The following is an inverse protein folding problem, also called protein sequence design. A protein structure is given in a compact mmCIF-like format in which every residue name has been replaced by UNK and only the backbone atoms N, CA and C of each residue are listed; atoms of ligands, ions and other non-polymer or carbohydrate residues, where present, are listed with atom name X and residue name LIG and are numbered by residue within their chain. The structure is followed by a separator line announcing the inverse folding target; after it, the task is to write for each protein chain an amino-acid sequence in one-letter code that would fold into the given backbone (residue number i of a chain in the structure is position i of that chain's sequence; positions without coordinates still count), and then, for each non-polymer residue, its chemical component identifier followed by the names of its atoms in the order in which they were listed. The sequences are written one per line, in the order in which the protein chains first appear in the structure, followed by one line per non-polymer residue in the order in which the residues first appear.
data_IF_257278278426
#
_entry.id   IF_257278278426
#
_cell.length_a   1.000
_cell.length_b   1.000
_cell.length_c   1.000
_cell.angle_alpha   90.00
_cell.angle_beta   90.00
_cell.angle_gamma   90.00
#
_symmetry.space_group_name_H-M   'P 1'
#
loop_
_entity.id
_entity.type
_entity.pdbx_description
1 polymer ?
#
# COMPACT_ATOMS: atom_id res chain seq x y z
N UNK A 1 -19.10 43.12 24.25
CA UNK A 1 -18.74 42.74 22.85
C UNK A 1 -17.35 42.57 22.76
N UNK A 2 -16.58 41.62 22.94
CA UNK A 2 -15.53 40.91 22.90
C UNK A 2 -15.64 39.19 22.17
N UNK A 3 -15.14 38.95 21.09
CA UNK A 3 -15.99 37.84 20.43
C UNK A 3 -15.43 36.47 21.53
N UNK A 4 -16.39 35.11 21.44
CA UNK A 4 -15.28 34.47 21.56
C UNK A 4 -14.91 33.54 20.11
N UNK A 5 -13.49 33.65 20.40
CA UNK A 5 -13.02 33.10 18.82
C UNK A 5 -12.76 31.61 18.98
N UNK A 6 -13.64 30.76 18.73
CA UNK A 6 -14.13 29.45 18.09
C UNK A 6 -12.74 29.13 17.44
N UNK A 7 -11.59 28.83 18.55
CA UNK A 7 -10.21 27.57 17.83
C UNK A 7 -10.49 26.50 17.54
N UNK A 8 -11.49 26.14 16.70
CA UNK A 8 -11.92 24.77 16.16
C UNK A 8 -10.25 24.20 15.25
N UNK A 9 -9.04 24.38 15.73
CA UNK A 9 -8.18 23.82 15.05
C UNK A 9 -7.72 22.36 15.46
N UNK A 10 -8.49 21.74 14.43
CA UNK A 10 -8.00 20.07 13.65
C UNK A 10 -9.01 18.98 14.26
N UNK A 11 -10.17 19.36 13.45
CA UNK A 11 -10.68 17.92 13.68
C UNK A 11 -9.65 16.74 12.90
N UNK A 12 -9.18 16.05 14.09
CA UNK A 12 -8.24 14.94 13.61
C UNK A 12 -9.31 14.06 12.27
N UNK A 13 -9.26 14.47 11.32
CA UNK A 13 -9.84 13.73 10.04
C UNK A 13 -8.81 12.17 9.57
N UNK A 14 -7.66 12.32 10.16
CA UNK A 14 -7.28 11.18 10.19
C UNK A 14 -8.27 9.67 10.61
N UNK A 15 -8.13 8.44 9.83
CA UNK A 15 -8.68 7.46 10.23
C UNK A 15 -7.94 7.04 11.54
N UNK A 16 -8.84 6.84 11.79
CA UNK A 16 -8.56 5.98 13.56
C UNK A 16 -7.37 5.02 13.44
N UNK A 17 -6.35 5.20 14.10
CA UNK A 17 -5.09 4.45 13.82
C UNK A 17 -5.52 3.35 14.64
N UNK A 18 -5.08 2.01 14.22
CA UNK A 18 -5.65 0.53 14.61
C UNK A 18 -5.11 0.45 16.11
N UNK A 19 -6.04 0.53 16.70
CA UNK A 19 -5.65 0.51 18.26
C UNK A 19 -4.94 -0.82 18.38
N UNK A 20 -4.00 -1.32 19.83
CA UNK A 20 -3.66 -3.12 19.55
C UNK A 20 -4.70 -3.54 20.57
N UNK A 21 -5.78 -2.85 21.28
CA UNK A 21 -7.03 -3.52 21.77
C UNK A 21 -7.81 -4.02 20.73
N UNK A 22 -7.43 -3.45 19.27
CA UNK A 22 -8.58 -3.71 18.08
C UNK A 22 -7.87 -4.65 17.36
N UNK A 23 -6.64 -4.95 17.14
CA UNK A 23 -6.58 -5.54 16.67
C UNK A 23 -6.38 -7.22 16.48
N UNK A 24 -7.16 -7.66 17.70
CA UNK A 24 -7.99 -8.94 17.61
C UNK A 24 -9.22 -9.20 17.47
N UNK A 25 -10.23 -8.09 16.94
CA UNK A 25 -10.88 -7.84 16.64
C UNK A 25 -10.64 -7.45 15.07
N UNK A 26 -9.82 -6.73 14.44
CA UNK A 26 -9.43 -6.07 13.06
C UNK A 26 -8.70 -7.95 12.32
N UNK A 27 -8.48 -8.32 13.15
CA UNK A 27 -7.82 -9.96 12.64
C UNK A 27 -9.47 -11.01 12.59
N UNK A 28 -9.92 -11.00 13.64
CA UNK A 28 -11.40 -11.81 13.01
C UNK A 28 -12.17 -11.41 11.95
N UNK A 29 -11.95 -10.01 11.91
CA UNK A 29 -12.93 -9.43 10.67
C UNK A 29 -12.54 -9.65 9.33
N UNK A 30 -11.09 -9.63 9.23
CA UNK A 30 -10.26 -9.81 8.02
C UNK A 30 -10.16 -11.02 8.21
N UNK A 31 -9.96 -11.98 8.70
CA UNK A 31 -10.42 -13.74 8.39
C UNK A 31 -11.00 -13.92 7.70
N UNK A 32 -12.38 -13.28 8.59
CA UNK A 32 -13.78 -13.61 7.75
C UNK A 32 -13.88 -13.29 6.26
N UNK A 33 -13.82 -11.75 5.85
CA UNK A 33 -13.89 -11.24 4.87
C UNK A 33 -12.77 -11.95 3.55
N UNK A 34 -11.57 -12.61 4.23
CA UNK A 34 -10.92 -13.48 3.09
C UNK A 34 -11.40 -14.79 2.96
N UNK A 35 -12.00 -15.48 4.06
CA UNK A 35 -12.75 -16.40 3.86
C UNK A 35 -13.87 -16.75 2.64
N UNK A 36 -14.54 -15.17 2.65
CA UNK A 36 -15.64 -15.14 1.36
C UNK A 36 -15.17 -14.69 0.22
N UNK A 37 -14.01 -14.58 -0.19
CA UNK A 37 -13.57 -14.37 -1.33
C UNK A 37 -13.16 -15.25 -2.36
N UNK A 38 -13.15 -15.11 -3.79
CA UNK A 38 -12.73 -16.04 -4.80
C UNK A 38 -11.58 -16.25 -4.78
N UNK A 39 -10.69 -15.36 -4.39
CA UNK A 39 -9.11 -15.34 -4.16
C UNK A 39 -8.68 -15.43 -2.80
N UNK A 40 -9.34 -15.86 -1.84
CA UNK A 40 -8.96 -15.41 -0.22
C UNK A 40 -7.59 -16.02 0.06
N UNK A 41 -7.50 -17.64 -0.54
CA UNK A 41 -5.92 -18.29 0.12
C UNK A 41 -4.73 -17.24 -0.46
N UNK A 42 -5.15 -16.37 -1.93
CA UNK A 42 -3.88 -16.04 -2.60
C UNK A 42 -3.86 -14.39 -1.41
N UNK A 43 -4.81 -13.92 -1.11
CA UNK A 43 -5.35 -12.60 0.07
C UNK A 43 -4.14 -13.17 0.99
N UNK A 44 -4.89 -14.10 1.66
CA UNK A 44 -4.11 -14.60 2.88
C UNK A 44 -2.51 -14.81 2.77
N UNK A 45 -1.70 -15.42 1.54
CA UNK A 45 -0.72 -15.95 1.40
C UNK A 45 0.30 -14.68 1.51
N UNK A 46 -0.48 -13.68 0.80
CA UNK A 46 0.64 -12.14 0.14
C UNK A 46 0.35 -11.43 1.84
N UNK A 47 -0.33 -11.53 2.89
CA UNK A 47 0.21 -11.03 4.01
C UNK A 47 0.62 -11.62 4.51
N UNK A 48 0.67 -12.63 4.60
CA UNK A 48 1.69 -13.93 5.58
C UNK A 48 3.31 -13.87 4.54
N UNK A 49 3.24 -13.23 3.48
CA UNK A 49 4.78 -13.45 2.95
C UNK A 49 5.50 -12.00 3.25
N UNK A 50 4.34 -10.77 3.07
CA UNK A 50 4.47 -9.37 3.58
C UNK A 50 4.37 -8.60 2.25
N UNK A 51 4.45 -7.45 2.25
CA UNK A 51 4.71 -6.55 0.84
C UNK A 51 5.06 -7.45 -0.57
N UNK A 52 4.85 -7.54 -1.77
CA UNK A 52 5.85 -7.90 -2.95
C UNK A 52 6.70 -6.52 -3.07
N UNK A 53 7.84 -7.22 -3.53
CA UNK A 53 9.26 -6.02 -3.67
C UNK A 53 8.56 -4.93 -4.63
N UNK A 54 8.04 -3.54 -3.95
CA UNK A 54 7.72 -2.65 -4.64
C UNK A 54 8.36 -2.28 -5.95
N UNK A 55 7.97 -2.65 -7.19
CA UNK A 55 8.73 -2.01 -8.31
C UNK A 55 9.22 -0.63 -8.24
N UNK A 56 10.53 -0.40 -8.13
CA UNK A 56 10.97 0.69 -8.48
C UNK A 56 10.76 1.65 -9.99
N UNK A 57 11.15 2.78 -10.10
CA UNK A 57 10.81 3.58 -10.94
C UNK A 57 12.25 4.69 -10.65
N UNK A 58 12.91 5.04 -11.73
CA UNK A 58 14.03 6.17 -11.68
C UNK A 58 13.81 6.92 -11.73
N UNK A 59 13.55 8.60 -11.34
CA UNK A 59 13.36 9.62 -11.72
C UNK A 59 14.79 10.33 -12.05
N UNK A 60 14.39 11.48 -13.19
CA UNK A 60 15.53 12.38 -13.12
C UNK A 60 15.54 13.67 -12.57
N UNK A 61 16.67 13.60 -11.59
CA UNK A 61 16.97 14.90 -10.30
C UNK A 61 17.55 15.72 -11.21
N UNK A 62 17.53 16.92 -11.05
CA UNK A 62 18.12 18.47 -11.57
C UNK A 62 19.67 18.18 -10.37
N UNK A 63 20.57 17.88 -10.62
CA UNK A 63 21.69 18.27 -10.08
C UNK A 63 22.36 20.43 -10.15
N UNK A 64 22.40 20.58 -8.97
CA UNK A 64 22.52 22.17 -9.51
C UNK A 64 23.56 22.46 -10.33
N UNK A 65 23.87 21.66 -11.16
CA UNK A 65 25.50 21.55 -11.88
C UNK A 65 24.16 21.70 -13.66
N UNK A 66 24.65 22.34 -14.19
CA UNK A 66 23.95 22.93 -15.78
C UNK A 66 23.78 21.08 -16.68
N UNK A 67 25.23 20.55 -16.16
CA UNK A 67 25.18 19.26 -17.18
C UNK A 67 24.83 18.16 -15.86
N UNK A 68 23.73 18.12 -15.12
CA UNK A 68 24.11 16.99 -13.84
C UNK A 68 22.42 16.53 -13.76
N UNK A 69 22.35 15.72 -14.36
CA UNK A 69 21.06 14.72 -14.15
C UNK A 69 21.07 13.57 -13.73
N UNK A 70 20.63 13.27 -12.00
CA UNK A 70 20.93 12.16 -11.83
C UNK A 70 19.73 11.92 -11.53
N UNK A 71 19.45 10.16 -11.76
CA UNK A 71 18.91 8.97 -12.24
C UNK A 71 18.57 8.45 -10.84
N UNK A 72 17.29 8.83 -9.49
CA UNK A 72 17.15 8.38 -8.09
C UNK A 72 16.11 7.34 -8.09
N UNK A 73 16.45 6.02 -8.03
CA UNK A 73 15.44 4.88 -7.70
C UNK A 73 14.94 5.62 -6.53
N UNK A 74 13.45 5.28 -6.30
CA UNK A 74 12.27 5.37 -5.74
C UNK A 74 11.15 4.53 -6.30
N UNK A 75 10.61 4.06 -4.80
CA UNK A 75 9.34 3.06 -4.90
C UNK A 75 8.05 4.11 -6.18
N UNK A 76 7.58 2.90 -6.75
CA UNK A 76 6.56 3.38 -7.42
C UNK A 76 5.37 4.06 -6.76
N UNK A 77 4.35 5.20 -7.09
CA UNK A 77 3.39 5.35 -6.40
C UNK A 77 2.25 4.72 -7.06
N UNK A 78 1.21 4.87 -6.54
CA UNK A 78 -0.02 3.98 -6.84
C UNK A 78 -0.60 4.40 -8.09
N UNK A 79 -0.60 5.94 -8.67
CA UNK A 79 -0.92 6.32 -9.88
C UNK A 79 -0.04 5.72 -10.92
N UNK A 80 1.08 5.22 -10.87
CA UNK A 80 2.22 5.03 -11.72
C UNK A 80 2.20 3.59 -12.00
N UNK A 81 1.33 2.72 -11.27
CA UNK A 81 1.15 1.20 -11.50
C UNK A 81 -0.18 1.23 -12.85
N UNK A 82 0.49 0.21 -13.84
CA UNK A 82 -0.45 0.03 -14.56
C UNK A 82 -0.86 -0.88 -14.55
N UNK A 83 -2.46 -1.21 -15.29
CA UNK A 83 -3.30 -2.19 -14.89
C UNK A 83 -2.12 -3.66 -15.84
N UNK A 84 -1.67 -3.86 -16.90
CA UNK A 84 -0.42 -4.65 -17.09
C UNK A 84 0.27 -5.44 -16.06
N UNK A 85 0.94 -4.32 -15.79
CA UNK A 85 1.66 -4.61 -14.01
C UNK A 85 0.71 -5.36 -12.92
N UNK A 86 -0.10 -4.63 -12.89
CA UNK A 86 -1.11 -5.29 -11.93
C UNK A 86 -1.72 -6.92 -12.26
N UNK A 87 -1.90 -6.81 -13.88
CA UNK A 87 -2.54 -8.41 -14.18
C UNK A 87 -1.07 -9.10 -13.75
N UNK A 88 0.26 -8.48 -13.95
CA UNK A 88 1.05 -9.66 -14.33
C UNK A 88 1.59 -10.21 -13.01
N UNK A 89 1.68 -9.77 -12.01
CA UNK A 89 1.99 -9.50 -10.38
C UNK A 89 0.59 -10.90 -10.17
N UNK A 90 -0.50 -10.54 -10.28
CA UNK A 90 -1.34 -11.23 -10.06
C UNK A 90 -1.52 -12.89 -10.68
N UNK A 91 -0.63 -12.93 -11.95
CA UNK A 91 -0.32 -13.88 -12.65
C UNK A 91 1.05 -14.45 -12.02
N UNK A 92 1.76 -13.94 -11.38
CA UNK A 92 3.23 -14.48 -11.08
C UNK A 92 3.17 -14.65 -9.66
N UNK A 93 2.42 -14.65 -8.95
CA UNK A 93 1.64 -14.90 -7.76
C UNK A 93 1.08 -16.40 -8.32
N UNK A 94 0.24 -16.55 -8.88
CA UNK A 94 -0.88 -17.35 -9.18
C UNK A 94 0.18 -18.80 -9.70
N UNK A 95 1.17 -18.45 -10.78
CA UNK A 95 2.52 -19.04 -11.26
C UNK A 95 3.10 -19.64 -10.06
N UNK A 96 3.65 -19.18 -9.08
CA UNK A 96 4.64 -19.01 -7.79
C UNK A 96 4.07 -20.27 -6.81
N UNK A 97 2.61 -19.96 -7.03
CA UNK A 97 1.99 -21.07 -6.26
C UNK A 97 1.63 -22.50 -6.85
N UNK A 98 1.19 -22.66 -8.06
CA UNK A 98 1.00 -23.70 -8.83
C UNK A 98 2.37 -24.82 -8.93
N UNK A 99 3.50 -23.67 -9.35
CA UNK A 99 4.69 -24.09 -9.03
C UNK A 99 5.56 -25.31 -7.88
N UNK A 100 4.45 -24.65 -6.46
CA UNK A 100 4.69 -24.93 -4.92
C UNK A 100 3.96 -25.90 -4.38
N UNK A 101 3.07 -26.62 -5.25
CA UNK A 101 2.35 -27.71 -5.00
C UNK A 101 3.00 -29.02 -5.59
#
# INVERSE_FOLDING_TARGET
MMSEDSSAVGTDNRPPMLEESDYKSWKIRIERYIKGKTHGKLIWKSILNGPSTHPQITDPVPTGSPAGIIMQPREKRDEEFTDVENLKELCDIQTSNILSQ
#
